data_IF_684367818178
#
_entry.id   IF_684367818178
#
_cell.length_a   1.000
_cell.length_b   1.000
_cell.length_c   1.000
_cell.angle_alpha   90.00
_cell.angle_beta   90.00
_cell.angle_gamma   90.00
#
_symmetry.space_group_name_H-M   'P 1'
#
loop_
_entity.id
_entity.type
_entity.pdbx_description
1 polymer ?
#
# COMPACT_ATOMS: atom_id res chain seq x y z
N UNK A 1 -26.03 16.08 7.37
CA UNK A 1 -25.43 14.82 7.40
C UNK A 1 -23.89 15.31 7.31
N UNK A 2 -23.20 15.47 6.04
CA UNK A 2 -21.85 15.69 5.80
C UNK A 2 -21.34 16.58 6.69
N UNK A 3 -21.78 17.52 7.50
CA UNK A 3 -21.09 18.41 8.36
C UNK A 3 -20.68 17.65 9.61
N UNK A 4 -21.73 16.57 10.15
CA UNK A 4 -21.47 16.31 11.27
C UNK A 4 -20.20 14.79 10.65
N UNK A 5 -20.41 14.22 9.81
CA UNK A 5 -19.68 13.35 9.68
C UNK A 5 -18.38 14.12 9.98
N UNK A 6 -18.14 14.95 8.80
CA UNK A 6 -16.42 15.69 9.06
C UNK A 6 -16.11 16.12 10.23
N UNK A 7 -16.65 16.75 11.17
CA UNK A 7 -16.54 16.69 12.66
C UNK A 7 -16.41 15.70 13.53
N UNK A 8 -16.81 14.75 13.04
CA UNK A 8 -16.69 13.50 13.88
C UNK A 8 -15.37 12.50 13.31
N UNK A 9 -14.90 12.88 12.39
CA UNK A 9 -13.83 12.19 11.85
C UNK A 9 -12.41 13.51 11.85
N UNK A 10 -12.81 14.32 12.36
CA UNK A 10 -11.85 15.40 12.90
C UNK A 10 -11.69 15.71 14.14
N UNK A 11 -12.24 14.94 14.87
CA UNK A 11 -12.34 15.01 16.09
C UNK A 11 -11.85 13.26 16.61
N UNK A 12 -12.18 12.61 15.21
CA UNK A 12 -11.14 11.15 15.59
C UNK A 12 -9.88 10.86 15.51
N UNK A 13 -9.42 11.99 14.89
CA UNK A 13 -8.08 11.95 13.64
C UNK A 13 -6.90 11.55 15.05
N UNK A 14 -7.07 12.29 16.29
CA UNK A 14 -5.90 12.29 17.55
C UNK A 14 -5.92 10.95 18.02
N UNK A 15 -7.29 9.87 17.92
CA UNK A 15 -7.58 8.61 18.28
C UNK A 15 -7.22 7.50 17.44
N UNK A 16 -6.82 7.93 16.26
CA UNK A 16 -6.66 7.31 15.38
C UNK A 16 -4.79 7.35 14.88
N UNK A 17 -4.25 8.65 15.10
CA UNK A 17 -3.13 8.30 15.39
C UNK A 17 -2.78 7.64 16.52
N UNK A 18 -2.98 7.92 17.80
CA UNK A 18 -2.82 7.31 19.19
C UNK A 18 -2.75 5.78 18.87
N UNK A 19 -3.91 5.27 18.13
CA UNK A 19 -3.95 3.57 17.60
C UNK A 19 -2.40 3.40 16.58
N UNK A 20 -2.72 3.96 15.59
CA UNK A 20 -1.58 3.30 14.95
C UNK A 20 -0.18 3.68 15.32
N UNK A 21 -0.10 4.86 16.14
CA UNK A 21 1.26 5.20 17.05
C UNK A 21 1.79 3.57 18.42
N UNK A 22 0.29 3.34 18.54
CA UNK A 22 0.69 2.05 19.02
C UNK A 22 0.73 0.70 18.30
N UNK A 23 0.13 0.80 16.87
CA UNK A 23 0.12 -0.15 16.26
C UNK A 23 1.99 -0.32 15.95
N UNK A 24 2.72 1.09 15.53
CA UNK A 24 3.99 1.04 15.25
C UNK A 24 5.02 0.61 16.36
N UNK A 25 4.75 0.97 17.68
CA UNK A 25 5.44 0.18 19.31
C UNK A 25 5.03 -1.25 18.66
N UNK A 26 3.97 -1.37 18.48
CA UNK A 26 4.19 -3.24 18.39
C UNK A 26 5.02 -4.05 17.31
N UNK A 27 5.32 -3.37 16.71
CA UNK A 27 6.26 -3.84 15.18
C UNK A 27 5.13 -4.40 14.13
N UNK A 28 3.93 -3.56 14.40
CA UNK A 28 3.02 -4.06 13.16
C UNK A 28 2.71 -2.87 12.08
N UNK A 29 3.44 -2.24 12.30
CA UNK A 29 3.51 -1.51 11.17
C UNK A 29 5.56 -0.70 10.88
N UNK A 30 5.50 -0.25 9.76
CA UNK A 30 6.58 0.28 9.07
C UNK A 30 7.35 1.57 9.47
N UNK A 31 7.70 1.65 10.21
CA UNK A 31 8.61 3.06 10.71
C UNK A 31 8.98 3.98 9.47
N UNK A 32 9.85 3.53 8.46
CA UNK A 32 10.11 4.43 7.32
C UNK A 32 8.98 4.71 6.53
N UNK A 33 7.81 4.01 6.71
CA UNK A 33 6.66 4.59 5.56
C UNK A 33 5.50 4.39 6.56
N UNK A 34 5.57 5.35 7.92
CA UNK A 34 4.09 5.34 8.97
C UNK A 34 3.35 6.17 7.92
N UNK A 35 4.00 7.70 7.65
CA UNK A 35 3.28 8.53 6.97
C UNK A 35 2.45 7.99 6.18
N UNK A 36 2.43 7.05 5.05
CA UNK A 36 1.86 6.14 4.46
C UNK A 36 0.27 6.19 4.60
N UNK A 37 -0.24 5.60 6.07
CA UNK A 37 -0.85 5.33 6.17
C UNK A 37 -1.61 6.92 7.06
N UNK A 38 -1.37 7.89 7.15
CA UNK A 38 -1.64 9.19 6.81
C UNK A 38 -2.20 9.57 5.63
N UNK A 39 -1.62 9.28 4.54
CA UNK A 39 -1.83 9.65 3.33
C UNK A 39 -0.57 10.26 2.68
N UNK A 40 0.25 10.51 3.30
CA UNK A 40 1.66 10.87 2.81
C UNK A 40 2.17 9.94 2.07
N UNK A 41 2.61 9.89 0.22
CA UNK A 41 3.30 9.15 -0.05
C UNK A 41 4.53 9.47 -0.25
N UNK A 42 5.68 8.19 0.48
CA UNK A 42 6.81 8.13 0.53
C UNK A 42 7.44 7.91 -1.21
N UNK A 43 6.33 7.06 -2.42
CA UNK A 43 6.97 7.33 -3.58
C UNK A 43 6.44 8.08 -4.02
N UNK A 44 7.28 9.12 -5.39
CA UNK A 44 6.73 9.50 -6.62
C UNK A 44 6.06 8.76 -7.23
N UNK A 45 5.01 9.17 -7.97
CA UNK A 45 4.24 8.68 -8.37
C UNK A 45 4.88 8.70 -10.28
N UNK A 46 5.38 7.11 -10.86
CA UNK A 46 5.87 6.56 -11.87
C UNK A 46 5.31 7.52 -13.08
N UNK A 47 5.49 8.36 -14.17
CA UNK A 47 5.22 8.68 -15.23
C UNK A 47 4.67 8.02 -16.18
N UNK A 48 3.45 8.66 -16.80
CA UNK A 48 2.96 7.55 -18.17
C UNK A 48 1.79 6.69 -17.52
N UNK A 49 1.23 5.59 -18.04
CA UNK A 49 0.10 4.56 -17.70
C UNK A 49 0.19 4.28 -16.38
N UNK A 50 -0.74 4.61 -15.38
CA UNK A 50 -0.39 3.66 -14.20
C UNK A 50 -1.64 2.55 -13.81
N UNK A 51 -1.51 0.94 -13.40
CA UNK A 51 -2.60 0.35 -13.02
C UNK A 51 -2.29 0.47 -11.57
N UNK A 52 -3.19 0.76 -10.98
CA UNK A 52 -3.33 0.49 -9.19
C UNK A 52 -3.76 -0.74 -8.92
N UNK A 53 -2.87 -1.87 -8.64
CA UNK A 53 -3.64 -3.21 -7.71
C UNK A 53 -3.78 -2.98 -6.29
N UNK A 54 -4.79 -2.61 -5.27
CA UNK A 54 -4.46 -2.52 -3.56
C UNK A 54 -5.14 -3.63 -3.37
N UNK A 55 -4.62 -4.87 -2.45
CA UNK A 55 -4.85 -5.53 -1.36
C UNK A 55 -4.98 -5.74 -0.45
N UNK A 56 -6.13 -5.89 0.43
CA UNK A 56 -6.26 -5.33 1.94
C UNK A 56 -5.50 -6.69 2.86
N UNK A 57 -5.34 -8.23 2.37
CA UNK A 57 -5.04 -9.31 3.15
C UNK A 57 -4.26 -9.91 2.32
N UNK A 58 -3.01 -11.27 2.84
CA UNK A 58 -2.69 -12.07 2.48
C UNK A 58 -3.27 -12.55 1.66
N UNK A 59 -4.12 -13.43 1.48
CA UNK A 59 -5.06 -13.87 0.49
C UNK A 59 -5.80 -13.41 -1.09
N UNK A 60 -5.85 -11.74 -0.34
CA UNK A 60 -6.18 -10.93 -1.63
C UNK A 60 -5.01 -10.62 -2.80
N UNK A 61 -3.69 -10.62 -1.73
CA UNK A 61 -2.37 -10.08 -2.10
C UNK A 61 -1.99 -11.32 -3.29
N UNK A 62 -2.14 -12.74 -2.69
CA UNK A 62 -1.48 -13.76 -3.67
C UNK A 62 -3.02 -13.92 -4.83
N UNK A 63 -4.10 -14.27 -4.88
CA UNK A 63 -4.80 -13.86 -5.65
C UNK A 63 -5.02 -13.01 -6.92
N UNK A 64 -4.20 -11.76 -6.54
CA UNK A 64 -3.64 -10.86 -7.32
C UNK A 64 -2.59 -10.97 -8.33
N UNK A 65 -1.72 -12.09 -7.83
CA UNK A 65 -0.72 -12.37 -8.32
C UNK A 65 -1.05 -12.57 -9.98
N UNK A 66 -1.77 -13.62 -10.95
CA UNK A 66 -1.93 -13.82 -11.86
C UNK A 66 -2.22 -12.62 -13.09
N UNK A 67 -3.19 -11.75 -11.96
CA UNK A 67 -4.10 -10.61 -12.97
C UNK A 67 -2.35 -9.97 -13.33
N UNK A 68 -1.80 -9.51 -12.03
CA UNK A 68 -0.47 -8.53 -12.26
C UNK A 68 0.43 -9.25 -13.48
N UNK A 69 0.57 -10.25 -13.16
CA UNK A 69 1.32 -10.93 -14.39
C UNK A 69 1.07 -10.89 -15.58
N UNK A 70 -0.54 -10.70 -15.94
CA UNK A 70 -0.82 -10.62 -17.20
C UNK A 70 -1.21 -9.28 -17.79
N UNK A 71 -1.33 -8.17 -17.19
CA UNK A 71 -1.10 -7.15 -17.30
C UNK A 71 0.44 -6.79 -17.69
N UNK A 72 1.26 -7.53 -17.03
CA UNK A 72 3.10 -6.88 -17.28
C UNK A 72 3.21 -7.61 -18.82
N UNK A 73 2.65 -8.85 -18.81
CA UNK A 73 2.58 -9.36 -20.43
C UNK A 73 1.95 -8.45 -21.64
N UNK A 74 0.46 -8.45 -21.54
CA UNK A 74 -0.36 -7.98 -22.00
C UNK A 74 0.03 -6.07 -22.40
N UNK A 75 -0.04 -5.56 -21.12
CA UNK A 75 0.74 -3.86 -21.01
C UNK A 75 2.04 -3.66 -21.02
N UNK A 76 3.20 -4.12 -20.94
CA UNK A 76 4.34 -4.13 -20.94
C UNK A 76 4.42 -2.55 -20.54
N UNK A 77 4.40 -1.59 -21.31
CA UNK A 77 4.26 -0.57 -21.16
C UNK A 77 3.82 0.80 -19.80
N UNK A 78 2.54 -0.18 -19.23
CA UNK A 78 2.06 0.39 -18.12
C UNK A 78 3.21 0.00 -16.66
N UNK A 79 2.76 1.34 -15.72
CA UNK A 79 3.62 1.22 -14.26
C UNK A 79 2.61 0.55 -13.92
N UNK A 80 3.43 -0.44 -12.74
CA UNK A 80 2.41 -1.23 -11.50
C UNK A 80 2.45 -1.05 -10.30
N UNK A 81 1.82 -0.22 -9.78
CA UNK A 81 1.41 0.01 -8.30
C UNK A 81 1.09 -0.86 -7.53
N UNK A 82 1.42 -1.91 -6.71
CA UNK A 82 0.83 -2.60 -5.58
C UNK A 82 1.03 -1.78 -4.23
N UNK A 83 -0.17 -1.81 -3.28
CA UNK A 83 -0.24 -1.07 -2.77
C UNK A 83 -1.11 -2.46 -1.15
N UNK A 84 -0.79 -2.91 -0.36
CA UNK A 84 -1.04 -3.74 0.95
C UNK A 84 -1.84 -3.28 2.07
N UNK A 85 -2.56 -4.10 2.80
CA UNK A 85 -3.01 -3.23 3.91
C UNK A 85 -1.98 -3.48 5.16
N UNK A 86 -1.13 -4.62 5.09
CA UNK A 86 0.18 -4.94 6.36
C UNK A 86 1.19 -5.32 5.42
N UNK A 87 2.27 -5.06 6.64
CA UNK A 87 3.96 -5.40 6.54
C UNK A 87 3.86 -7.14 5.93
N UNK A 88 3.14 -8.13 6.17
CA UNK A 88 3.42 -9.12 6.01
C UNK A 88 2.68 -9.44 4.26
N UNK A 89 1.55 -8.93 4.21
CA UNK A 89 1.58 -8.93 2.84
C UNK A 89 2.25 -8.42 1.86
N UNK A 90 3.07 -7.27 2.04
CA UNK A 90 4.34 -6.17 1.31
C UNK A 90 5.26 -7.06 1.07
N UNK A 91 5.16 -7.81 2.48
CA UNK A 91 6.91 -9.00 2.31
C UNK A 91 6.58 -10.17 1.04
N UNK A 92 5.26 -11.10 1.48
CA UNK A 92 4.74 -11.46 0.29
C UNK A 92 5.13 -11.16 -1.08
N UNK A 93 4.35 -10.01 -1.45
CA UNK A 93 4.36 -8.74 -2.57
C UNK A 93 5.78 -9.21 -3.16
N UNK A 94 7.02 -8.37 -2.13
CA UNK A 94 7.45 -8.11 -2.38
C UNK A 94 8.91 -9.93 -2.61
N UNK A 95 8.40 -10.26 -2.46
CA UNK A 95 9.02 -11.80 -2.32
C UNK A 95 8.82 -12.42 -4.05
N UNK A 96 7.39 -12.55 -3.73
CA UNK A 96 6.73 -12.54 -5.17
C UNK A 96 6.95 -12.22 -6.66
N UNK A 97 6.98 -11.11 -6.34
CA UNK A 97 7.01 -10.10 -7.63
C UNK A 97 8.76 -10.17 -8.36
N UNK A 98 8.53 -9.99 -9.26
CA UNK A 98 9.87 -9.88 -9.67
C UNK A 98 10.68 -8.48 -9.90
N UNK A 99 11.77 -7.99 -9.61
CA UNK A 99 12.46 -7.12 -9.99
C UNK A 99 12.17 -6.21 -10.59
N UNK A 100 11.67 -6.34 -11.69
CA UNK A 100 11.20 -5.05 -13.00
C UNK A 100 11.23 -4.17 -12.77
N UNK A 101 11.74 -2.65 -13.53
CA UNK A 101 11.71 -1.29 -13.00
C UNK A 101 10.27 -0.97 -13.34
N UNK A 102 9.36 -1.69 -13.95
CA UNK A 102 7.93 -1.30 -13.78
C UNK A 102 7.05 -1.53 -12.96
N UNK A 103 7.40 -1.93 -12.07
CA UNK A 103 6.72 -2.69 -10.74
C UNK A 103 7.29 -1.92 -9.35
N UNK A 104 6.28 -1.29 -8.98
CA UNK A 104 6.50 -0.91 -7.19
C UNK A 104 5.44 -1.19 -6.38
N UNK A 105 6.23 -2.15 -5.95
CA UNK A 105 5.25 -2.27 -4.72
C UNK A 105 5.77 -0.90 -3.23
N UNK A 106 4.78 -0.45 -2.90
CA UNK A 106 4.14 0.49 -2.11
C UNK A 106 4.80 -0.79 -1.11
N UNK A 107 5.62 -0.53 0.21
CA UNK A 107 5.95 -0.85 1.41
C UNK A 107 7.10 -2.38 1.73
N UNK A 108 8.27 -2.45 0.03
CA UNK A 108 8.73 -3.50 0.24
C UNK A 108 10.18 -3.76 0.95
N UNK A 109 11.13 -2.51 0.33
CA UNK A 109 12.47 -2.93 0.63
C UNK A 109 12.99 -2.64 1.92
N UNK A 110 12.45 -1.62 2.90
CA UNK A 110 13.28 -0.75 3.79
C UNK A 110 12.41 -1.10 5.20
N UNK A 111 11.87 -2.23 5.25
CA UNK A 111 11.28 -3.26 6.65
C UNK A 111 11.42 -4.04 6.89
#
# INVERSE_FOLDING_TARGET
MMSIYRTMTRLGTPLIRFYLSTRLKMGKECRLRFTERLGEASIARPEGLLAWVHAASVGESLSMLPLIERLRVEHSEWKILVTTGTITSATIMSERLPESSALKTALSEQC
#
